data_IF_997256861680
#
_entry.id   IF_997256861680
#
_cell.length_a   1.000
_cell.length_b   1.000
_cell.length_c   1.000
_cell.angle_alpha   90.00
_cell.angle_beta   90.00
_cell.angle_gamma   90.00
#
_symmetry.space_group_name_H-M   'P 1'
#
loop_
_entity.id
_entity.type
_entity.pdbx_description
1 polymer ?
#
# COMPACT_ATOMS: atom_id res chain seq x y z
N UNK A 1 3.98 -12.55 -15.94
CA UNK A 1 2.85 -12.57 -14.74
C UNK A 1 1.96 -12.10 -14.70
N UNK A 2 0.44 -12.34 -14.40
CA UNK A 2 -0.45 -11.74 -13.44
C UNK A 2 -0.15 -10.60 -12.05
N UNK A 3 -0.38 -9.60 -11.90
CA UNK A 3 -0.48 -8.85 -10.87
C UNK A 3 -2.04 -8.28 -10.67
N UNK A 4 -2.65 -7.92 -9.73
CA UNK A 4 -3.89 -7.93 -8.96
C UNK A 4 -3.94 -6.76 -8.35
N UNK A 5 -4.68 -5.92 -8.32
CA UNK A 5 -4.97 -4.77 -7.45
C UNK A 5 -5.93 -4.90 -6.07
N UNK A 6 -5.25 -4.84 -5.57
CA UNK A 6 -5.89 -4.99 -3.64
C UNK A 6 -6.23 -3.70 -3.53
N UNK A 7 -7.38 -2.93 -2.90
CA UNK A 7 -8.45 -2.36 -2.12
C UNK A 7 -8.80 -2.62 -1.04
N UNK A 8 -9.37 -1.81 -0.27
CA UNK A 8 -10.24 -1.62 0.61
C UNK A 8 -11.30 -1.54 -0.11
N UNK A 9 -12.62 -2.41 0.20
CA UNK A 9 -13.79 -2.68 -0.42
C UNK A 9 -14.88 -1.28 0.49
N UNK A 10 -15.10 -0.45 -0.08
CA UNK A 10 -15.63 0.76 0.29
C UNK A 10 -16.91 0.33 0.16
N UNK A 11 -17.90 -0.86 -0.26
CA UNK A 11 -19.16 -1.09 0.04
C UNK A 11 -19.14 -2.34 0.79
N UNK A 12 -19.26 -2.85 1.86
CA UNK A 12 -19.09 -3.44 2.86
C UNK A 12 -20.74 -3.90 3.16
N UNK A 13 -21.85 -5.05 2.99
CA UNK A 13 -22.83 -5.42 3.41
C UNK A 13 -23.29 -4.90 4.87
N UNK A 14 -23.94 -4.18 4.73
CA UNK A 14 -24.29 -4.06 6.42
C UNK A 14 -23.10 -2.63 7.10
N UNK A 15 -22.17 -2.50 6.55
CA UNK A 15 -21.31 -1.27 6.94
C UNK A 15 -21.56 -0.41 6.18
N UNK A 16 -21.96 0.83 6.82
CA UNK A 16 -22.34 2.29 6.36
C UNK A 16 -21.28 2.95 6.15
N UNK A 17 -19.92 2.91 6.60
CA UNK A 17 -18.75 3.14 6.58
C UNK A 17 -18.11 2.83 6.82
N UNK A 18 -16.68 2.34 6.30
CA UNK A 18 -15.30 2.28 6.43
C UNK A 18 -14.90 2.52 7.49
N UNK A 19 -14.46 2.20 8.73
CA UNK A 19 -13.76 3.12 9.43
C UNK A 19 -12.38 2.45 9.69
N UNK A 20 -11.15 3.68 9.69
CA UNK A 20 -10.32 4.03 9.82
C UNK A 20 -9.35 3.97 11.27
N UNK A 21 -8.58 3.15 11.38
CA UNK A 21 -7.24 2.90 12.36
C UNK A 21 -6.75 4.44 12.59
N UNK A 22 -6.92 5.17 13.96
CA UNK A 22 -6.59 6.16 14.69
C UNK A 22 -5.31 5.67 15.82
N UNK A 23 -3.93 6.09 15.22
CA UNK A 23 -3.54 6.43 16.19
C UNK A 23 -2.71 7.19 17.22
N UNK A 24 -3.75 8.46 17.68
CA UNK A 24 -3.93 8.85 18.50
C UNK A 24 -4.16 9.12 19.70
N UNK A 25 -4.95 7.79 19.64
CA UNK A 25 -5.42 6.95 21.26
C UNK A 25 -3.78 5.98 21.32
N UNK A 26 -2.96 5.77 20.79
CA UNK A 26 -1.61 5.03 21.25
C UNK A 26 -1.24 5.99 22.16
N UNK A 27 -0.76 5.33 23.33
CA UNK A 27 0.63 5.80 24.49
C UNK A 27 1.55 6.43 23.87
N UNK A 28 1.85 7.66 24.02
CA UNK A 28 3.09 8.43 23.82
C UNK A 28 3.16 8.12 22.01
N UNK A 29 1.96 7.96 20.86
CA UNK A 29 2.00 8.82 19.91
C UNK A 29 2.84 9.72 19.17
N UNK A 30 2.68 10.88 19.56
CA UNK A 30 3.55 12.19 19.06
C UNK A 30 4.70 11.53 19.12
N UNK A 31 5.37 10.89 20.23
CA UNK A 31 6.91 10.25 19.95
C UNK A 31 6.66 9.47 18.88
N UNK A 32 6.44 8.90 18.90
CA UNK A 32 6.50 7.21 17.32
C UNK A 32 5.90 8.07 15.97
N UNK A 33 4.92 8.44 16.10
CA UNK A 33 4.02 9.14 14.57
C UNK A 33 4.64 10.61 14.30
N UNK A 34 4.59 11.23 15.79
CA UNK A 34 4.83 12.89 14.73
C UNK A 34 6.38 13.38 14.71
N UNK A 35 7.32 12.66 14.96
CA UNK A 35 8.58 12.73 15.02
C UNK A 35 9.51 12.16 13.44
N UNK A 36 8.84 11.43 12.86
CA UNK A 36 8.99 10.88 11.94
C UNK A 36 10.12 9.40 12.10
N UNK A 37 9.87 8.96 13.71
CA UNK A 37 10.70 8.11 13.80
C UNK A 37 10.13 6.45 13.45
N UNK A 38 8.62 6.49 13.14
CA UNK A 38 8.04 5.97 12.05
C UNK A 38 7.63 6.68 10.63
N UNK A 39 7.76 6.68 9.76
CA UNK A 39 7.31 7.43 8.44
C UNK A 39 7.34 6.63 7.50
N UNK A 40 7.05 7.10 5.99
CA UNK A 40 6.88 6.11 4.94
C UNK A 40 8.50 6.14 4.32
N UNK A 41 9.65 6.07 5.27
CA UNK A 41 10.96 5.95 4.62
C UNK A 41 11.59 4.91 6.22
N UNK A 42 11.02 5.70 7.14
CA UNK A 42 11.92 4.50 8.27
C UNK A 42 11.55 3.82 9.08
N UNK A 43 11.75 2.85 9.28
CA UNK A 43 11.91 1.77 10.38
C UNK A 43 12.18 1.79 11.66
N UNK A 44 11.35 1.36 13.03
CA UNK A 44 12.02 1.32 14.58
C UNK A 44 12.40 -0.31 14.14
N UNK A 45 13.45 0.49 15.03
CA UNK A 45 14.95 -1.37 15.35
C UNK A 45 14.19 -1.68 16.49
N UNK A 46 13.17 -1.08 17.38
CA UNK A 46 12.99 -1.38 18.66
C UNK A 46 11.69 -0.75 19.27
N UNK A 47 10.50 -1.37 18.23
CA UNK A 47 9.05 -0.57 18.48
C UNK A 47 8.95 -1.28 20.32
N UNK A 48 7.69 0.06 20.24
CA UNK A 48 6.93 -0.39 21.37
C UNK A 48 5.82 -1.18 21.52
N UNK A 49 5.12 -2.22 22.49
CA UNK A 49 3.69 -2.24 22.08
C UNK A 49 3.11 -1.59 21.80
N UNK A 50 2.30 -1.31 20.67
CA UNK A 50 1.21 0.10 20.21
C UNK A 50 0.08 0.06 21.21
N UNK A 51 -0.18 0.46 22.12
CA UNK A 51 -1.41 0.14 22.95
C UNK A 51 -2.67 -0.05 22.74
N UNK A 52 -3.28 0.49 22.23
CA UNK A 52 -4.62 0.64 20.75
C UNK A 52 -4.60 1.75 19.66
N UNK A 53 -4.65 1.37 18.63
CA UNK A 53 -5.74 1.81 18.40
C UNK A 53 -7.24 2.01 17.98
N UNK A 54 -7.66 3.69 17.61
CA UNK A 54 -8.84 3.54 18.10
C UNK A 54 -10.25 3.00 16.22
N UNK A 55 -10.62 2.80 16.48
CA UNK A 55 -12.01 3.29 15.27
C UNK A 55 -12.77 4.41 14.87
N UNK A 56 -12.28 5.18 14.01
CA UNK A 56 -12.99 6.37 13.84
C UNK A 56 -13.32 6.75 12.36
N UNK A 57 -14.08 7.66 12.20
CA UNK A 57 -14.55 7.37 10.55
C UNK A 57 -14.21 9.24 10.22
N UNK A 58 -13.96 9.25 9.21
CA UNK A 58 -13.43 10.40 8.51
C UNK A 58 -14.45 11.45 8.23
N UNK A 59 -16.14 10.49 7.67
CA UNK A 59 -17.22 11.41 7.32
C UNK A 59 -17.85 11.81 8.37
N UNK A 60 -17.71 10.68 9.90
CA UNK A 60 -18.70 11.01 10.54
C UNK A 60 -17.89 11.33 12.25
N UNK A 61 -18.17 12.47 12.57
CA UNK A 61 -17.46 12.66 14.12
C UNK A 61 -18.19 11.83 15.07
N UNK A 62 -17.01 10.87 15.57
CA UNK A 62 -17.81 10.21 16.92
C UNK A 62 -17.13 8.63 16.48
N UNK A 63 -16.86 7.68 17.88
CA UNK A 63 -16.74 6.30 17.73
C UNK A 63 -17.50 5.70 16.88
N UNK A 64 -17.11 4.77 15.68
CA UNK A 64 -17.52 4.33 14.72
C UNK A 64 -17.13 3.06 14.20
N UNK A 65 -17.37 2.46 15.25
CA UNK A 65 -16.80 0.75 15.50
C UNK A 65 -17.58 0.12 14.77
N UNK A 66 -17.98 0.35 13.34
CA UNK A 66 -19.45 -0.42 12.74
C UNK A 66 -18.62 -1.82 12.10
N UNK A 67 -17.49 -1.87 11.75
CA UNK A 67 -16.91 -3.57 11.44
C UNK A 67 -15.42 -3.68 11.90
N UNK A 68 -15.44 -5.01 12.49
CA UNK A 68 -13.88 -5.56 12.85
C UNK A 68 -13.34 -6.25 11.60
N UNK A 69 -12.90 -5.60 11.09
CA UNK A 69 -12.11 -6.13 9.82
C UNK A 69 -10.23 -6.71 9.74
N UNK A 70 -9.77 -7.22 8.76
CA UNK A 70 -8.22 -7.88 8.84
C UNK A 70 -7.57 -6.67 8.42
N UNK A 71 -7.54 -5.75 7.59
CA UNK A 71 -6.74 -4.35 7.74
C UNK A 71 -7.57 -3.20 7.94
N UNK A 72 -6.79 -2.29 8.04
CA UNK A 72 -7.91 -0.80 8.12
C UNK A 72 -6.80 -0.31 7.36
N UNK A 73 -6.94 1.07 6.50
CA UNK A 73 -6.21 2.50 6.38
C UNK A 73 -6.06 2.81 7.55
N UNK A 74 -5.03 3.89 7.75
CA UNK A 74 -4.30 4.54 9.21
C UNK A 74 -5.32 6.17 8.97
N UNK A 75 -6.41 6.20 9.98
CA UNK A 75 -6.68 7.83 9.96
C UNK A 75 -5.79 9.23 10.10
N UNK A 76 -6.52 10.03 8.82
CA UNK A 76 -5.36 11.25 8.91
C UNK A 76 -3.52 10.87 8.19
N UNK A 77 -2.93 11.89 8.35
CA UNK A 77 -1.71 11.87 7.73
C UNK A 77 -0.65 11.75 8.66
N UNK A 78 -0.81 11.96 9.94
CA UNK A 78 -0.23 11.81 11.01
C UNK A 78 0.25 10.59 11.97
N UNK A 79 -0.92 9.82 12.26
CA UNK A 79 -0.88 9.22 13.52
C UNK A 79 -1.61 7.60 13.44
N UNK A 80 -0.67 6.98 12.24
CA UNK A 80 0.95 6.97 11.93
C UNK A 80 0.74 7.42 10.04
N UNK A 81 2.24 8.01 9.98
CA UNK A 81 2.72 8.38 8.72
C UNK A 81 3.10 7.25 8.15
N UNK A 82 2.45 5.91 7.52
CA UNK A 82 3.32 4.81 7.17
C UNK A 82 2.23 4.65 5.84
N UNK A 83 3.43 3.85 4.76
CA UNK A 83 3.50 2.98 3.53
C UNK A 83 2.75 1.79 4.38
N UNK A 84 1.48 1.50 4.37
CA UNK A 84 1.36 0.16 4.72
C UNK A 84 -0.34 -0.05 5.69
N UNK A 85 -0.85 -0.78 6.87
CA UNK A 85 -1.96 -0.52 7.33
C UNK A 85 -2.09 -1.29 8.65
N UNK A 86 -2.86 -0.96 9.64
CA UNK A 86 -3.00 -1.62 10.71
C UNK A 86 -4.17 -3.40 9.85
N UNK A 87 -3.49 -4.18 10.97
CA UNK A 87 -3.87 -5.47 9.93
C UNK A 87 -3.94 -6.60 11.37
N UNK A 88 -5.17 -7.28 11.16
CA UNK A 88 -5.33 -8.82 11.71
C UNK A 88 -4.19 -9.40 12.19
N UNK A 89 -3.91 -10.67 12.84
CA UNK A 89 -3.26 -11.88 13.49
C UNK A 89 -3.52 -12.57 12.11
N UNK A 90 -4.47 -12.75 11.81
CA UNK A 90 -5.52 -13.61 10.58
C UNK A 90 -4.22 -12.84 9.09
N UNK A 91 -4.38 -12.02 8.72
CA UNK A 91 -3.70 -11.24 7.60
C UNK A 91 -2.74 -11.46 7.40
N UNK A 92 -1.77 -11.29 8.91
CA UNK A 92 -0.26 -11.70 8.93
C UNK A 92 -0.19 -12.54 8.88
N UNK A 93 -0.70 -13.75 9.05
CA UNK A 93 -0.52 -15.13 9.02
C UNK A 93 -0.53 -15.34 7.21
N UNK A 94 -1.68 -14.82 6.63
CA UNK A 94 -0.92 -14.91 5.50
C UNK A 94 -0.10 -14.30 4.73
N UNK A 95 0.00 -12.82 5.04
CA UNK A 95 1.57 -12.30 4.23
C UNK A 95 2.68 -13.08 4.69
N UNK A 96 3.20 -13.72 5.74
CA UNK A 96 4.42 -14.42 6.10
C UNK A 96 4.53 -15.58 5.26
N UNK A 97 3.44 -16.04 4.52
CA UNK A 97 3.64 -17.44 3.34
C UNK A 97 4.39 -16.50 2.25
N UNK A 98 4.30 -15.29 1.83
CA UNK A 98 4.63 -14.69 0.67
C UNK A 98 5.83 -14.17 0.74
N UNK A 99 6.43 -13.67 0.25
CA UNK A 99 8.02 -12.86 -0.50
C UNK A 99 7.15 -11.70 -0.41
N UNK A 100 7.27 -11.20 1.25
CA UNK A 100 7.39 -9.33 0.92
C UNK A 100 9.00 -8.73 0.62
N UNK A 101 8.21 -7.53 -0.01
CA UNK A 101 9.41 -6.36 -0.22
C UNK A 101 10.56 -6.58 0.81
N UNK A 102 11.57 -6.10 0.62
CA UNK A 102 12.70 -5.90 1.44
C UNK A 102 12.23 -4.41 2.49
N UNK A 103 12.93 -4.53 3.90
CA UNK A 103 12.13 -3.32 4.55
C UNK A 103 10.78 -3.81 4.94
N UNK A 104 10.42 -4.58 4.68
CA UNK A 104 8.73 -5.23 5.27
C UNK A 104 8.90 -5.52 7.07
N UNK A 105 8.14 -4.79 7.59
CA UNK A 105 7.93 -5.00 9.02
C UNK A 105 6.39 -5.21 9.95
N UNK A 106 6.32 -5.68 10.49
CA UNK A 106 4.74 -5.63 11.42
C UNK A 106 5.28 -5.83 12.45
N UNK A 107 4.89 -4.86 13.32
CA UNK A 107 4.86 -3.87 14.73
C UNK A 107 3.34 -3.83 15.22
N UNK A 108 4.05 -5.01 16.38
CA UNK A 108 3.08 -5.55 17.56
C UNK A 108 2.15 -4.19 17.70
N UNK A 109 0.72 -4.22 17.59
CA UNK A 109 -0.38 -3.41 17.92
C UNK A 109 -1.54 -4.15 18.78
N UNK A 110 -2.40 -3.12 19.24
CA UNK A 110 -3.67 -3.76 19.31
C UNK A 110 -4.61 -2.32 18.66
N UNK A 111 -5.87 -3.18 18.27
CA UNK A 111 -7.08 -2.24 18.29
C UNK A 111 -8.40 -2.24 19.12
N UNK A 112 -8.89 -1.17 19.70
CA UNK A 112 -9.93 -1.26 20.77
C UNK A 112 -11.26 -1.23 19.82
N UNK A 113 -11.87 -2.62 20.40
CA UNK A 113 -12.56 -2.59 19.50
C UNK A 113 -14.22 -2.94 20.53
N UNK A 114 -15.39 -2.29 21.09
CA UNK A 114 -15.94 -2.56 21.97
C UNK A 114 -16.17 -3.03 23.62
N UNK A 115 -14.46 -1.89 23.69
CA UNK A 115 -14.14 -2.26 24.90
C UNK A 115 -12.60 -3.27 25.01
N UNK A 116 -12.87 -4.31 24.39
CA UNK A 116 -11.78 -4.83 24.12
C UNK A 116 -10.85 -5.08 23.20
N UNK A 117 -9.00 -5.24 24.02
CA UNK A 117 -8.17 -4.98 23.32
C UNK A 117 -7.53 -6.33 22.07
N UNK A 118 -7.64 -6.03 20.82
CA UNK A 118 -7.24 -7.20 20.02
C UNK A 118 -6.52 -7.36 19.50
N UNK A 119 -5.42 -8.24 19.35
CA UNK A 119 -4.33 -8.14 18.37
C UNK A 119 -4.41 -7.83 17.34
N UNK A 120 -3.41 -7.12 16.86
CA UNK A 120 -3.15 -6.28 15.95
C UNK A 120 -1.82 -5.81 15.20
N UNK A 121 -1.29 -5.88 13.81
CA UNK A 121 -0.15 -5.18 13.46
C UNK A 121 0.05 -4.10 13.25
N UNK A 122 0.97 -3.31 13.17
CA UNK A 122 1.29 -2.31 11.68
C UNK A 122 1.45 -2.84 10.86
N UNK A 123 1.33 -3.01 9.70
CA UNK A 123 1.90 -3.61 8.72
C UNK A 123 2.68 -2.56 7.78
N UNK A 124 3.81 -2.21 7.82
CA UNK A 124 4.45 -0.84 6.86
C UNK A 124 5.76 -1.70 6.46
N UNK A 125 5.63 -1.54 4.95
CA UNK A 125 6.72 -0.91 4.16
C UNK A 125 7.73 0.00 3.92
N UNK A 126 8.78 0.16 3.70
CA UNK A 126 9.48 1.38 3.26
C UNK A 126 10.83 1.41 1.86
N UNK A 127 9.81 0.39 0.96
CA UNK A 127 10.12 -0.17 -0.77
C UNK A 127 10.25 1.00 -1.38
N UNK A 128 11.47 1.77 -1.81
CA UNK A 128 11.56 2.08 -3.25
C UNK A 128 11.19 1.57 -4.46
N UNK A 129 10.23 1.35 -4.97
CA UNK A 129 10.19 0.15 -6.09
C UNK A 129 11.21 1.27 -7.32
N UNK A 130 10.70 2.44 -7.58
CA UNK A 130 12.08 2.73 -8.58
C UNK A 130 13.31 2.40 -8.42
N UNK A 131 14.28 2.08 -7.27
CA UNK A 131 15.50 1.44 -7.24
C UNK A 131 15.91 0.19 -7.24
N UNK A 132 14.79 -0.53 -7.70
CA UNK A 132 14.55 -1.99 -8.17
C UNK A 132 14.39 -2.14 -9.41
N UNK A 133 13.99 -1.07 -10.02
CA UNK A 133 14.00 -1.06 -11.66
C UNK A 133 15.12 -1.91 -12.94
N UNK A 134 14.86 -2.61 -13.56
CA UNK A 134 15.55 -2.23 -14.79
C UNK A 134 14.94 -1.64 -15.55
N UNK A 135 15.48 -0.54 -16.11
CA UNK A 135 15.06 0.81 -16.58
C UNK A 135 15.47 0.63 -18.01
N UNK A 136 16.36 -0.08 -18.36
CA UNK A 136 16.39 -0.66 -19.90
C UNK A 136 15.67 -1.50 -20.56
N UNK A 137 15.11 -2.44 -19.84
CA UNK A 137 14.05 -3.26 -20.17
C UNK A 137 12.91 -2.74 -19.92
N UNK A 138 12.32 -2.03 -18.88
CA UNK A 138 10.96 -1.14 -18.30
C UNK A 138 10.64 -0.44 -19.36
N UNK A 139 9.16 -0.32 -19.73
CA UNK A 139 8.95 0.87 -20.71
C UNK A 139 7.66 2.10 -19.60
N UNK A 140 7.57 2.80 -20.37
CA UNK A 140 6.63 4.23 -20.02
C UNK A 140 6.12 4.52 -20.57
N UNK A 141 4.84 5.16 -19.90
CA UNK A 141 3.77 5.84 -20.97
C UNK A 141 2.90 7.46 -19.98
N UNK A 142 2.52 7.96 -20.92
CA UNK A 142 1.48 9.01 -19.84
C UNK A 142 0.55 8.58 -19.29
N UNK A 143 -0.29 8.56 -18.24
CA UNK A 143 -1.88 8.76 -18.23
C UNK A 143 -2.10 9.88 -19.03
N UNK A 144 -3.34 10.04 -19.76
CA UNK A 144 -4.11 10.70 -20.21
C UNK A 144 -4.41 11.85 -19.69
N UNK A 145 -4.99 11.76 -18.03
CA UNK A 145 -5.54 12.35 -17.38
C UNK A 145 -4.52 13.67 -16.86
N UNK A 146 -5.13 14.46 -16.41
CA UNK A 146 -4.54 15.78 -15.60
C UNK A 146 -3.32 15.14 -14.30
N UNK A 147 -2.37 15.81 -14.49
CA UNK A 147 -1.23 15.83 -13.54
C UNK A 147 -1.70 15.87 -11.92
N UNK A 148 -1.09 14.97 -11.16
CA UNK A 148 -1.61 14.76 -9.89
C UNK A 148 -3.50 13.23 -9.70
N UNK A 149 -3.85 13.44 -10.70
CA UNK A 149 -4.79 12.39 -10.54
C UNK A 149 -4.57 11.55 -11.37
N UNK A 150 -4.30 10.25 -11.52
CA UNK A 150 -4.07 8.92 -12.41
C UNK A 150 -5.15 8.34 -12.07
N UNK A 151 -5.88 8.75 -13.49
CA UNK A 151 -7.34 8.17 -13.99
C UNK A 151 -7.12 7.43 -15.79
N UNK A 152 -7.03 6.45 -15.17
CA UNK A 152 -6.64 5.64 -16.53
C UNK A 152 -7.75 5.23 -17.79
N UNK A 153 -8.83 5.31 -17.01
CA UNK A 153 -10.14 5.01 -17.97
C UNK A 153 -9.66 6.85 -19.10
N UNK A 154 -9.07 7.52 -19.05
CA UNK A 154 -8.94 8.53 -19.92
C UNK A 154 -7.72 8.00 -21.37
N UNK A 155 -7.21 6.73 -20.85
CA UNK A 155 -5.95 6.28 -21.79
C UNK A 155 -4.89 6.22 -21.30
N UNK A 156 -4.21 5.95 -22.46
CA UNK A 156 -2.14 5.99 -21.96
C UNK A 156 -1.57 6.51 -23.73
N UNK A 157 -1.04 7.49 -23.51
CA UNK A 157 0.37 7.60 -24.39
C UNK A 157 1.81 7.44 -24.33
N UNK A 158 1.84 6.42 -25.23
CA UNK A 158 3.38 5.74 -25.18
C UNK A 158 4.59 7.13 -24.74
N UNK A 159 5.52 6.55 -24.10
CA UNK A 159 7.18 7.66 -24.32
C UNK A 159 7.60 7.79 -25.36
N UNK A 160 7.86 8.56 -25.98
CA UNK A 160 8.51 9.09 -27.01
C UNK A 160 10.33 8.77 -26.63
N UNK A 161 10.79 8.71 -25.69
CA UNK A 161 12.43 8.50 -25.31
C UNK A 161 11.92 7.52 -23.77
N UNK A 162 13.24 6.25 -23.77
CA UNK A 162 13.43 5.53 -22.85
C UNK A 162 14.21 6.46 -21.49
N UNK A 163 13.67 6.14 -20.19
CA UNK A 163 14.10 6.64 -19.02
C UNK A 163 15.18 5.97 -18.88
N UNK A 164 16.45 6.30 -18.15
CA UNK A 164 17.93 5.07 -18.02
C UNK A 164 18.16 4.76 -16.93
N UNK A 165 17.63 5.54 -15.94
CA UNK A 165 18.11 5.72 -14.07
C UNK A 165 16.88 5.84 -13.83
N UNK A 166 17.02 6.59 -12.22
CA UNK A 166 15.96 7.10 -11.43
C UNK A 166 15.87 8.46 -11.11
N UNK A 167 17.60 8.99 -11.60
CA UNK A 167 17.85 10.76 -11.51
C UNK A 167 17.48 11.47 -13.10
N UNK A 168 17.13 10.24 -14.49
CA UNK A 168 16.66 10.66 -15.16
C UNK A 168 15.04 10.69 -14.59
N UNK A 169 14.48 9.98 -14.37
CA UNK A 169 12.92 9.95 -13.69
C UNK A 169 12.66 11.15 -13.12
N UNK A 170 13.57 11.24 -12.26
CA UNK A 170 13.17 12.69 -11.26
C UNK A 170 12.98 13.64 -12.18
N UNK A 171 14.59 13.96 -12.73
CA UNK A 171 14.24 15.16 -14.03
C UNK A 171 13.22 15.55 -14.51
N UNK A 172 13.23 14.26 -15.04
CA UNK A 172 11.54 14.49 -16.23
C UNK A 172 10.27 14.84 -15.39
N UNK A 173 10.31 14.06 -14.26
CA UNK A 173 9.26 14.82 -13.44
C UNK A 173 9.52 15.89 -12.90
N UNK A 174 10.35 16.73 -12.60
CA UNK A 174 10.66 17.88 -12.20
C UNK A 174 10.61 19.31 -13.23
N UNK A 175 10.71 18.81 -14.30
CA UNK A 175 11.10 19.39 -15.66
C UNK A 175 9.53 19.56 -16.53
N UNK A 176 8.62 19.18 -15.79
CA UNK A 176 7.18 18.92 -16.04
C UNK A 176 6.72 19.53 -17.57
N UNK A 177 7.25 18.42 -18.12
CA UNK A 177 7.09 18.67 -19.87
C UNK A 177 5.75 18.34 -20.26
N UNK A 178 4.99 17.71 -19.59
CA UNK A 178 3.90 17.06 -19.90
C UNK A 178 2.74 17.72 -18.22
N UNK A 179 1.61 17.94 -18.64
CA UNK A 179 0.15 18.19 -17.72
C UNK A 179 -0.23 16.47 -17.29
N UNK A 180 0.78 15.59 -17.19
CA UNK A 180 -0.08 14.15 -17.71
C UNK A 180 1.36 13.60 -16.64
N UNK A 181 0.74 12.15 -15.67
CA UNK A 181 1.80 11.47 -15.07
C UNK A 181 2.68 10.73 -16.17
N UNK A 182 3.60 10.26 -15.82
CA UNK A 182 4.80 9.27 -16.26
C UNK A 182 4.05 8.11 -15.14
N UNK A 183 3.70 6.91 -15.44
CA UNK A 183 3.50 5.29 -15.34
C UNK A 183 4.11 4.14 -15.96
N UNK A 184 4.40 3.20 -15.32
CA UNK A 184 5.02 2.04 -15.87
C UNK A 184 3.79 1.40 -16.90
N UNK A 185 4.58 0.87 -18.13
CA UNK A 185 3.41 -0.43 -18.85
C UNK A 185 4.38 -1.52 -18.78
N UNK A 186 5.25 -1.78 -18.88
CA UNK A 186 6.03 -3.04 -18.97
C UNK A 186 7.27 -3.43 -17.62
N UNK A 187 6.80 -3.42 -16.84
CA UNK A 187 8.23 -3.30 -15.14
C UNK A 187 8.57 -4.41 -15.39
N UNK A 188 10.18 -4.56 -15.16
CA UNK A 188 11.15 -5.57 -14.96
C UNK A 188 11.64 -4.92 -14.03
N UNK A 189 11.46 -5.93 -12.86
CA UNK A 189 12.40 -6.01 -11.56
C UNK A 189 13.36 -6.77 -11.38
N UNK A 190 14.62 -6.65 -10.30
CA UNK A 190 15.41 -7.27 -10.33
C UNK A 190 14.97 -8.70 -9.75
N UNK A 191 13.82 -8.75 -8.32
CA UNK A 191 13.66 -9.52 -7.52
C UNK A 191 12.47 -9.47 -7.34
N UNK A 192 11.69 -10.87 -7.41
CA UNK A 192 10.10 -10.92 -7.17
C UNK A 192 9.96 -10.59 -5.49
N UNK A 193 8.33 -10.23 -6.06
CA UNK A 193 7.68 -10.06 -4.57
C UNK A 193 6.37 -10.02 -4.76
N UNK A 194 5.52 -10.95 -3.91
CA UNK A 194 3.94 -11.35 -3.82
C UNK A 194 3.24 -9.52 -3.63
N UNK A 195 3.78 -8.71 -2.80
CA UNK A 195 3.36 -7.48 -2.99
C UNK A 195 4.28 -6.47 -3.27
N UNK A 196 3.87 -5.17 -3.75
CA UNK A 196 4.56 -4.28 -4.59
C UNK A 196 3.58 -2.95 -4.18
N UNK A 197 3.74 -1.61 -4.05
CA UNK A 197 3.68 -0.70 -4.59
C UNK A 197 4.36 -0.06 -5.69
N UNK A 198 3.52 0.04 -6.73
CA UNK A 198 3.69 1.01 -8.23
C UNK A 198 2.87 1.83 -8.50
N UNK A 199 3.60 2.86 -8.58
CA UNK A 199 3.09 4.09 -9.32
C UNK A 199 2.22 4.06 -10.65
N UNK A 200 0.82 4.18 -10.39
CA UNK A 200 -0.43 3.47 -11.48
C UNK A 200 -1.03 2.66 -11.09
N UNK A 201 -0.78 2.37 -9.89
CA UNK A 201 -1.73 1.37 -8.89
C UNK A 201 -2.13 2.11 -8.10
N UNK A 202 -3.28 1.55 -7.68
CA UNK A 202 -4.09 2.30 -6.56
C UNK A 202 -3.52 2.52 -5.35
N UNK A 203 -3.28 1.33 -4.67
CA UNK A 203 -2.60 0.82 -3.86
C UNK A 203 -1.62 -0.33 -3.53
N UNK A 204 -2.06 -1.38 -3.85
CA UNK A 204 -1.40 -2.75 -3.93
C UNK A 204 -1.36 -3.04 -5.15
N UNK A 205 0.36 -4.22 -5.63
CA UNK A 205 -0.28 -4.90 -6.78
C UNK A 205 0.29 -6.13 -5.83
N UNK A 206 -0.84 -7.16 -6.15
CA UNK A 206 -0.36 -8.45 -5.48
C UNK A 206 -0.17 -9.76 -6.33
N UNK A 207 0.22 -10.65 -6.32
CA UNK A 207 0.89 -11.70 -7.11
C UNK A 207 -0.42 -12.17 -7.15
N UNK A 208 -0.94 -13.39 -8.13
CA UNK A 208 -1.73 -14.21 -8.27
C UNK A 208 -1.83 -15.52 -7.15
N UNK A 209 -0.82 -15.73 -6.08
CA UNK A 209 -1.11 -16.67 -5.26
C UNK A 209 -1.41 -16.13 -3.71
N UNK A 210 -0.85 -14.84 -4.10
CA UNK A 210 -1.45 -13.77 -2.55
C UNK A 210 -2.78 -13.65 -2.68
N UNK A 211 -3.26 -13.05 -4.22
CA UNK A 211 -4.91 -13.02 -4.35
C UNK A 211 -5.68 -14.28 -3.90
N UNK A 212 -5.18 -15.31 -4.35
CA UNK A 212 -5.97 -16.63 -3.95
C UNK A 212 -5.59 -16.78 -2.68
N UNK A 213 -4.88 -16.68 -1.82
CA UNK A 213 -5.06 -16.77 -0.30
C UNK A 213 -5.98 -15.88 0.04
N UNK A 214 -5.65 -14.38 -0.17
CA UNK A 214 -6.63 -13.63 0.37
C UNK A 214 -8.14 -13.74 0.43
N UNK A 215 -8.51 -14.13 -1.05
CA UNK A 215 -10.02 -14.47 -1.35
C UNK A 215 -10.37 -16.15 -0.89
N UNK A 216 -9.64 -17.01 -0.65
CA UNK A 216 -9.79 -18.16 -0.06
C UNK A 216 -9.92 -17.87 1.17
N UNK A 217 -9.16 -17.12 2.02
CA UNK A 217 -9.35 -16.46 3.75
C UNK A 217 -10.56 -15.55 3.85
N UNK A 218 -11.10 -15.01 2.69
CA UNK A 218 -11.87 -14.24 3.12
C UNK A 218 -11.33 -12.83 3.96
N UNK A 219 -10.32 -12.39 3.42
CA UNK A 219 -9.60 -11.42 4.33
C UNK A 219 -9.94 -9.70 4.44
N UNK A 220 -10.89 -9.23 4.38
CA UNK A 220 -11.92 -8.34 5.10
C UNK A 220 -10.95 -6.72 5.10
N UNK A 221 -11.45 -5.75 4.53
CA UNK A 221 -12.03 -5.58 3.50
C UNK A 221 -11.89 -5.59 2.23
N UNK A 222 -11.09 -6.78 2.00
CA UNK A 222 -10.19 -6.77 0.30
C UNK A 222 -11.14 -6.99 -0.73
N UNK A 223 -10.85 -5.85 -2.03
CA UNK A 223 -11.80 -5.77 -2.65
C UNK A 223 -10.34 -5.87 -3.99
N UNK A 224 -10.35 -6.69 -4.83
CA UNK A 224 -9.57 -7.55 -5.85
C UNK A 224 -10.24 -6.83 -7.21
N UNK A 225 -9.31 -6.51 -7.96
CA UNK A 225 -8.97 -6.41 -9.52
C UNK A 225 -8.43 -6.64 -10.43
N UNK A 226 -8.13 -7.13 -11.63
CA UNK A 226 -8.00 -7.58 -12.54
C UNK A 226 -6.67 -6.15 -12.57
N UNK A 227 -5.34 -5.91 -12.96
CA UNK A 227 -4.73 -5.15 -13.47
C UNK A 227 -4.31 -5.07 -15.04
N UNK A 228 -4.87 -4.38 -15.47
CA UNK A 228 -4.87 -4.59 -17.34
C UNK A 228 -3.77 -3.87 -17.54
N UNK A 229 -3.00 -3.13 -16.76
CA UNK A 229 -2.02 -1.88 -16.94
C UNK A 229 -0.87 -2.03 -17.18
N UNK A 230 0.02 -2.49 -16.20
CA UNK A 230 1.26 -3.14 -15.69
C UNK A 230 1.11 -3.96 -15.93
N UNK A 231 2.26 -4.99 -17.12
CA UNK A 231 2.51 -5.76 -17.50
C UNK A 231 4.04 -5.92 -16.20
N UNK A 232 3.88 -7.18 -15.20
CA UNK A 232 5.09 -7.54 -14.44
C UNK A 232 5.67 -8.48 -14.82
N UNK A 233 7.20 -8.34 -15.26
CA UNK A 233 8.68 -9.35 -15.06
C UNK A 233 9.35 -8.94 -14.18
N UNK A 234 10.43 -10.34 -13.73
CA UNK A 234 11.15 -10.71 -12.35
C UNK A 234 12.15 -11.14 -13.13
N UNK A 235 13.56 -10.78 -12.84
CA UNK A 235 14.82 -11.17 -13.28
C UNK A 235 15.26 -12.54 -12.81
N UNK A 236 14.63 -12.20 -11.50
CA UNK A 236 15.30 -13.37 -10.34
C UNK A 236 14.01 -13.73 -9.43
N UNK A 237 13.44 -15.10 -9.12
CA UNK A 237 13.06 -15.51 -8.34
C UNK A 237 12.14 -16.08 -9.16
N UNK A 238 10.95 -16.86 -8.94
CA UNK A 238 10.05 -17.82 -9.11
C UNK A 238 8.83 -17.59 -8.42
N UNK A 239 7.59 -17.04 -9.09
CA UNK A 239 5.98 -17.13 -8.49
C UNK A 239 6.02 -18.51 -7.52
#
# INVERSE_FOLDING_TARGET
>A
MFYYQLYPNLTLPGVKYLPYASGHTVKNAEIYFNTNLLDHFTLLNSPPLFDYFSLISISKKGPNESALLDFYDFAGTIYPRVNGYLISDRFKKILDQFTMPPNTMFYPAKLMFHGEKLDYFIFQYTFNYLTQLDYINSTWQYSNSKFGTIDLSEGCTELDFKLKDIDHYHKYQELDIKESNIILKEVYFSDYADLLYVKGITNYAISEPLKDAIEIAKISPALIKHNSLINFHFHNGTP
#
